data_IF_190083359706
#
_entry.id   IF_190083359706
#
_cell.length_a   1.000
_cell.length_b   1.000
_cell.length_c   1.000
_cell.angle_alpha   90.00
_cell.angle_beta   90.00
_cell.angle_gamma   90.00
#
_symmetry.space_group_name_H-M   'P 1'
#
loop_
_entity.id
_entity.type
_entity.pdbx_description
1 polymer ?
#
# COMPACT_ATOMS: atom_id res chain seq x y z
N UNK A 1 2.46 29.53 -49.21
CA UNK A 1 1.79 28.30 -48.99
C UNK A 1 2.66 27.40 -48.03
N UNK A 2 4.10 27.23 -48.19
CA UNK A 2 5.05 26.01 -47.70
C UNK A 2 5.39 26.03 -46.45
N UNK A 3 4.99 26.88 -45.83
CA UNK A 3 6.21 27.76 -44.58
C UNK A 3 4.75 27.20 -43.45
N UNK A 4 3.36 27.32 -43.54
CA UNK A 4 2.51 26.96 -42.64
C UNK A 4 2.49 25.32 -42.51
N UNK A 5 2.72 24.52 -43.04
CA UNK A 5 2.89 23.05 -43.31
C UNK A 5 3.28 22.47 -42.47
N UNK A 6 4.58 23.10 -42.09
CA UNK A 6 6.03 23.07 -41.64
C UNK A 6 6.03 23.05 -40.29
N UNK A 7 5.09 24.06 -39.83
CA UNK A 7 4.81 24.54 -38.40
C UNK A 7 4.22 23.91 -37.74
N UNK A 8 2.74 23.46 -38.25
CA UNK A 8 1.52 22.16 -38.40
C UNK A 8 2.31 21.11 -37.76
N UNK A 9 2.86 20.56 -38.45
CA UNK A 9 3.96 19.04 -38.70
C UNK A 9 4.71 19.13 -37.32
N UNK A 10 5.13 19.87 -36.86
CA UNK A 10 5.67 20.59 -35.44
C UNK A 10 5.62 20.69 -34.48
N UNK A 11 4.12 21.05 -34.85
CA UNK A 11 3.54 21.15 -33.48
C UNK A 11 2.76 20.29 -33.04
N UNK A 12 2.08 19.09 -33.92
CA UNK A 12 1.60 18.10 -33.77
C UNK A 12 2.77 16.82 -32.94
N UNK A 13 3.96 17.27 -33.85
CA UNK A 13 4.91 16.06 -33.25
C UNK A 13 5.39 16.70 -31.97
N UNK A 14 5.32 18.20 -31.40
CA UNK A 14 5.79 18.02 -29.72
C UNK A 14 4.43 17.84 -29.18
N UNK A 15 3.46 18.15 -29.36
CA UNK A 15 1.56 17.64 -28.71
C UNK A 15 2.04 15.99 -28.40
N UNK A 16 2.35 15.49 -29.85
CA UNK A 16 2.58 14.07 -29.56
C UNK A 16 3.42 13.43 -28.37
N UNK A 17 4.65 13.91 -28.36
CA UNK A 17 5.27 13.53 -27.50
C UNK A 17 5.05 14.28 -26.17
N UNK A 18 4.51 15.11 -25.94
CA UNK A 18 3.83 15.54 -24.52
C UNK A 18 3.07 14.51 -24.26
N UNK A 19 2.33 13.44 -24.68
CA UNK A 19 1.58 12.75 -24.56
C UNK A 19 2.41 11.37 -24.21
N UNK A 20 3.57 11.05 -25.05
CA UNK A 20 3.76 9.74 -24.16
C UNK A 20 4.88 10.15 -22.96
N UNK A 21 5.42 11.56 -22.50
CA UNK A 21 6.17 11.83 -21.33
C UNK A 21 4.96 11.66 -19.88
N UNK A 22 3.38 11.67 -19.70
CA UNK A 22 2.49 11.72 -18.81
C UNK A 22 2.11 9.96 -18.27
N UNK A 23 2.52 8.99 -18.66
CA UNK A 23 2.25 7.72 -17.97
C UNK A 23 3.59 7.16 -17.07
N UNK A 24 4.26 7.84 -15.90
CA UNK A 24 4.78 7.22 -15.02
C UNK A 24 3.63 6.26 -14.33
N UNK A 25 3.00 4.72 -15.15
CA UNK A 25 2.47 3.71 -14.08
C UNK A 25 3.65 3.46 -13.38
N UNK A 26 3.30 3.50 -11.70
CA UNK A 26 3.71 3.83 -10.27
C UNK A 26 3.11 2.11 -10.60
N UNK A 27 4.43 1.46 -10.99
CA UNK A 27 4.11 -0.01 -11.09
C UNK A 27 3.97 -0.38 -9.35
N UNK A 28 2.68 -0.86 -9.01
CA UNK A 28 2.34 -1.27 -7.56
C UNK A 28 3.47 -2.57 -7.26
N UNK A 29 4.50 -1.92 -6.53
CA UNK A 29 5.39 -3.38 -6.22
C UNK A 29 4.38 -4.51 -5.59
N UNK A 30 4.65 -5.45 -5.75
CA UNK A 30 3.48 -6.74 -4.76
C UNK A 30 4.96 -7.34 -4.21
N UNK A 31 4.96 -7.56 -3.07
CA UNK A 31 5.93 -8.80 -2.07
C UNK A 31 4.89 -9.80 -2.17
N UNK A 32 5.47 -10.72 -2.23
CA UNK A 32 5.08 -12.29 -1.87
C UNK A 32 5.85 -13.04 -0.73
N UNK A 33 4.49 -13.04 0.70
CA UNK A 33 5.66 -13.73 2.47
C UNK A 33 4.97 -14.68 2.23
N UNK A 34 6.27 -15.60 2.78
CA UNK A 34 5.65 -17.00 2.90
C UNK A 34 5.55 -16.95 5.21
N UNK A 35 6.42 -16.47 5.72
CA UNK A 35 6.43 -16.60 7.19
C UNK A 35 6.17 -15.26 7.65
N UNK A 36 6.10 -15.16 9.02
CA UNK A 36 5.57 -14.11 10.15
C UNK A 36 7.06 -13.28 9.80
N UNK A 37 7.71 -13.70 9.70
CA UNK A 37 8.85 -12.21 9.97
C UNK A 37 8.84 -11.55 8.62
N UNK A 38 8.70 -11.99 7.67
CA UNK A 38 8.52 -11.59 6.59
C UNK A 38 7.76 -10.63 5.84
N UNK A 39 6.10 -11.02 6.54
CA UNK A 39 4.83 -10.07 7.01
C UNK A 39 5.14 -9.50 7.56
N UNK A 40 5.83 -9.57 9.11
CA UNK A 40 5.89 -8.38 9.72
C UNK A 40 7.04 -7.30 9.19
N UNK A 41 8.12 -7.66 8.32
CA UNK A 41 9.43 -6.69 7.79
C UNK A 41 8.48 -5.73 6.22
N UNK A 42 7.15 -6.34 5.68
CA UNK A 42 6.89 -5.66 4.53
C UNK A 42 6.04 -4.74 5.31
N UNK A 43 4.89 -5.18 6.14
CA UNK A 43 4.12 -4.48 7.25
C UNK A 43 4.64 -2.90 7.92
N UNK A 44 5.87 -2.83 7.98
CA UNK A 44 6.81 -1.68 8.38
C UNK A 44 6.56 -0.40 7.56
N UNK A 45 6.55 -0.60 6.25
CA UNK A 45 6.07 0.44 5.39
C UNK A 45 7.67 1.27 5.16
N UNK A 46 8.74 0.40 5.56
CA UNK A 46 10.11 1.06 5.21
C UNK A 46 10.41 0.91 3.59
N UNK A 47 9.71 0.12 3.07
CA UNK A 47 9.42 0.16 1.70
C UNK A 47 8.74 1.21 0.85
N UNK A 48 8.36 2.47 0.83
CA UNK A 48 7.37 2.94 0.44
C UNK A 48 6.79 2.41 -0.96
N UNK A 49 7.63 1.96 -1.57
CA UNK A 49 7.26 1.53 -3.02
C UNK A 49 6.03 0.34 -2.79
N UNK A 50 6.13 -0.50 -1.52
CA UNK A 50 5.57 -1.83 -1.70
C UNK A 50 3.76 -0.99 -1.55
N UNK A 51 2.63 -1.64 -2.50
CA UNK A 51 1.23 -1.55 -1.88
C UNK A 51 0.87 -2.48 -2.08
N UNK A 52 1.24 -4.21 -2.49
CA UNK A 52 0.49 -5.22 -2.13
C UNK A 52 1.43 -6.21 -1.04
N UNK A 53 1.02 -6.70 -0.19
CA UNK A 53 1.70 -7.58 0.67
C UNK A 53 0.46 -8.95 0.06
N UNK A 54 1.19 -10.01 -0.27
CA UNK A 54 0.51 -11.53 -0.98
C UNK A 54 0.99 -12.53 0.01
N UNK A 55 -0.09 -13.43 0.35
CA UNK A 55 0.06 -14.61 1.28
C UNK A 55 0.52 -15.52 -0.15
N UNK A 56 1.40 -16.76 0.41
CA UNK A 56 1.74 -17.39 -0.30
C UNK A 56 1.71 -19.03 0.87
N UNK A 57 1.64 -18.70 1.65
CA UNK A 57 1.16 -19.75 2.72
C UNK A 57 0.19 -19.16 3.89
N UNK A 58 -0.10 -20.56 4.46
CA UNK A 58 -0.59 -19.90 5.63
C UNK A 58 0.18 -19.62 6.36
N UNK A 59 -0.24 -18.09 7.77
CA UNK A 59 0.95 -17.71 8.37
C UNK A 59 0.45 -17.70 9.54
N UNK A 60 1.20 -18.16 10.77
CA UNK A 60 0.43 -17.90 12.67
C UNK A 60 1.46 -16.78 12.73
N UNK A 61 0.79 -15.74 13.68
CA UNK A 61 1.20 -14.66 14.37
C UNK A 61 1.71 -14.87 15.32
N UNK A 62 3.01 -15.52 16.08
CA UNK A 62 3.72 -15.13 17.40
C UNK A 62 3.87 -13.58 18.10
N UNK A 63 3.51 -12.55 17.04
CA UNK A 63 3.70 -11.54 17.90
C UNK A 63 2.32 -10.46 17.13
N UNK A 64 2.26 -9.23 17.68
CA UNK A 64 1.36 -8.22 17.16
C UNK A 64 1.91 -7.92 15.95
N UNK A 65 0.67 -7.53 15.01
CA UNK A 65 1.58 -7.31 13.44
C UNK A 65 0.47 -5.71 13.46
N UNK A 66 1.47 -4.67 13.33
CA UNK A 66 1.30 -3.70 12.75
C UNK A 66 1.36 -3.13 11.35
N UNK A 67 0.87 -2.60 10.99
CA UNK A 67 0.58 -1.91 9.46
C UNK A 67 1.22 0.01 9.80
N UNK A 68 2.60 -0.12 8.91
CA UNK A 68 2.77 1.27 8.97
C UNK A 68 2.54 1.76 7.52
N UNK A 69 1.63 2.62 7.08
CA UNK A 69 0.76 3.10 6.12
C UNK A 69 1.00 4.39 5.80
N UNK A 70 2.11 4.41 5.02
CA UNK A 70 2.47 5.81 4.29
C UNK A 70 2.06 5.93 3.17
N UNK A 71 1.09 5.04 1.87
CA UNK A 71 0.95 5.23 0.97
C UNK A 71 -0.32 3.47 1.46
N UNK A 72 -1.26 3.66 0.57
CA UNK A 72 -2.53 3.01 0.02
C UNK A 72 -1.83 1.50 0.35
N UNK A 73 -2.28 0.32 0.76
CA UNK A 73 -1.57 -0.96 1.04
C UNK A 73 -2.62 -1.62 0.85
N UNK A 74 -2.16 -2.85 0.24
CA UNK A 74 -3.37 -4.07 0.37
C UNK A 74 -2.58 -5.27 1.01
N UNK A 75 -3.25 -6.18 1.73
CA UNK A 75 -2.89 -7.38 2.12
C UNK A 75 -3.51 -8.50 1.16
N UNK A 76 -3.37 -9.05 0.45
CA UNK A 76 -3.94 -9.84 -0.34
C UNK A 76 -3.22 -11.42 0.23
N UNK A 77 -4.90 -12.15 0.63
CA UNK A 77 -4.85 -13.61 1.74
C UNK A 77 -4.50 -14.29 0.27
N UNK A 78 -4.84 -14.57 -0.61
CA UNK A 78 -4.10 -15.07 -1.79
C UNK A 78 -4.57 -17.19 -1.43
N UNK A 79 -6.01 -16.86 -0.56
CA UNK A 79 -6.07 -18.49 -0.24
C UNK A 79 -5.94 -18.66 0.99
N UNK A 80 -5.10 -18.32 1.41
CA UNK A 80 -3.99 -18.97 2.40
C UNK A 80 -4.84 -17.86 3.80
N UNK A 81 -4.61 -18.58 5.13
CA UNK A 81 -4.75 -18.43 6.01
C UNK A 81 -4.12 -17.33 7.13
N UNK A 82 -4.57 -16.38 7.65
CA UNK A 82 -3.76 -15.67 8.65
C UNK A 82 -4.14 -15.44 10.16
N UNK A 83 -3.72 -16.09 10.87
CA UNK A 83 -3.89 -16.96 12.48
C UNK A 83 -3.53 -15.66 13.12
N UNK A 84 -3.96 -14.83 13.56
CA UNK A 84 -3.34 -13.64 14.28
C UNK A 84 -3.21 -13.92 16.00
N UNK A 85 -4.31 -15.24 16.44
CA UNK A 85 -4.57 -15.92 17.71
C UNK A 85 -5.17 -14.77 18.60
N UNK A 86 -3.98 -14.52 19.53
CA UNK A 86 -4.47 -13.52 20.58
C UNK A 86 -3.58 -12.40 20.59
N UNK A 87 -3.04 -12.17 19.07
CA UNK A 87 -1.71 -10.99 18.96
C UNK A 87 -2.74 -10.16 18.99
N UNK A 88 -3.82 -9.65 17.67
CA UNK A 88 -4.15 -8.93 17.14
C UNK A 88 -3.13 -8.32 15.98
N UNK A 89 -4.12 -7.10 15.73
CA UNK A 89 -3.98 -6.92 14.15
C UNK A 89 -3.83 -4.93 14.73
N UNK A 90 -2.75 -4.05 13.91
CA UNK A 90 -3.13 -2.88 14.12
C UNK A 90 -2.88 -2.50 13.21
N UNK A 91 -3.29 -1.03 12.70
CA UNK A 91 -3.27 0.46 11.32
C UNK A 91 -2.40 1.52 12.29
N UNK A 92 -1.38 1.77 12.17
CA UNK A 92 -1.01 3.27 12.24
C UNK A 92 -0.23 3.73 11.02
N UNK A 93 -0.97 5.06 10.97
CA UNK A 93 -0.48 6.35 9.89
C UNK A 93 1.15 6.50 10.46
N UNK A 94 2.50 6.72 9.55
CA UNK A 94 3.37 6.58 9.63
C UNK A 94 3.79 7.96 9.24
N UNK A 95 3.44 8.52 8.83
CA UNK A 95 3.68 10.25 8.05
C UNK A 95 3.02 11.28 9.32
N UNK A 96 3.92 11.96 9.99
CA UNK A 96 3.13 13.23 10.29
C UNK A 96 4.63 14.22 9.55
N UNK A 97 3.73 15.43 8.67
CA UNK A 97 4.87 16.54 8.12
C UNK A 97 4.52 17.23 9.40
N UNK A 98 6.02 18.13 9.76
CA UNK A 98 5.95 19.19 10.63
C UNK A 98 6.18 20.50 10.05
N UNK A 99 5.24 21.19 10.11
CA UNK A 99 5.39 22.51 9.46
C UNK A 99 5.86 23.60 10.45
N UNK A 100 6.92 23.85 10.03
CA UNK A 100 7.96 24.63 11.29
C UNK A 100 7.65 26.20 11.10
N UNK A 101 6.69 26.84 9.91
CA UNK A 101 6.16 28.01 9.94
C UNK A 101 4.63 28.21 11.52
N UNK A 102 4.25 27.33 11.54
CA UNK A 102 3.02 27.43 12.42
C UNK A 102 3.32 26.48 13.64
N UNK A 103 4.51 25.86 13.70
CA UNK A 103 4.66 24.82 14.89
C UNK A 103 3.36 23.55 14.99
N UNK A 104 3.02 23.29 13.66
CA UNK A 104 2.33 21.93 14.15
C UNK A 104 2.43 20.74 13.60
N UNK A 105 1.95 19.79 13.44
CA UNK A 105 2.12 18.45 13.30
C UNK A 105 0.91 18.21 12.20
N UNK A 106 0.81 17.74 11.10
CA UNK A 106 -0.16 17.57 10.21
C UNK A 106 -0.15 15.83 9.83
N UNK A 107 -1.23 15.43 9.94
CA UNK A 107 -1.26 14.03 10.08
C UNK A 107 -1.84 13.37 8.37
N UNK A 108 -1.38 12.54 7.58
CA UNK A 108 -2.10 12.45 6.37
C UNK A 108 -2.89 11.14 7.05
N UNK A 109 -4.16 11.28 6.65
CA UNK A 109 -5.17 10.11 7.35
C UNK A 109 -5.52 9.49 5.89
N UNK A 110 -5.24 9.97 4.66
CA UNK A 110 -5.87 9.20 3.65
C UNK A 110 -5.60 8.17 2.96
N UNK A 111 -4.32 7.51 3.51
CA UNK A 111 -3.56 6.22 3.22
C UNK A 111 -4.54 5.03 4.13
N UNK A 112 -4.99 3.92 3.20
CA UNK A 112 -5.92 2.94 2.91
C UNK A 112 -5.11 1.44 3.26
N UNK A 113 -5.74 0.65 4.62
CA UNK A 113 -5.74 -0.95 4.23
C UNK A 113 -6.54 -1.41 3.61
N UNK A 114 -6.40 -2.32 2.78
CA UNK A 114 -7.47 -2.99 2.39
C UNK A 114 -6.73 -4.32 2.26
N UNK A 115 -7.88 -4.90 2.72
CA UNK A 115 -7.85 -6.73 2.51
C UNK A 115 -8.25 -7.11 1.48
N UNK A 116 -7.79 -8.18 1.10
CA UNK A 116 -8.51 -8.96 -0.04
C UNK A 116 -8.13 -10.37 -0.04
N UNK A 117 -8.85 -11.38 -0.75
CA UNK A 117 -8.35 -12.74 -1.32
C UNK A 117 -8.42 -12.50 -3.01
N UNK A 118 -7.63 -12.72 -3.53
CA UNK A 118 -7.14 -12.59 -5.18
C UNK A 118 -7.61 -14.35 -5.32
N UNK A 119 -7.50 -15.23 -4.45
CA UNK A 119 -7.87 -16.47 -4.72
C UNK A 119 -9.27 -17.05 -6.04
N UNK A 120 -9.04 -17.95 -6.79
CA UNK A 120 -10.43 -18.44 -7.53
C UNK A 120 -11.25 -19.05 -6.56
N UNK A 121 -11.04 -19.49 -5.68
CA UNK A 121 -11.73 -20.40 -4.18
C UNK A 121 -12.29 -19.57 -2.92
N UNK A 122 -11.54 -18.47 -2.92
CA UNK A 122 -12.31 -17.19 -2.16
C UNK A 122 -12.07 -17.67 -0.66
N UNK A 123 -10.76 -18.89 -0.60
CA UNK A 123 -10.22 -19.78 1.03
C UNK A 123 -9.61 -18.66 1.83
N UNK A 124 -9.21 -17.46 1.34
CA UNK A 124 -8.61 -17.01 2.33
C UNK A 124 -9.65 -16.50 3.55
N UNK A 125 -8.97 -16.06 4.54
CA UNK A 125 -9.14 -15.62 5.84
C UNK A 125 -8.42 -15.32 7.04
N UNK A 126 -9.13 -14.72 7.65
CA UNK A 126 -7.92 -14.00 9.04
C UNK A 126 -8.95 -14.87 9.78
N UNK A 127 -8.04 -15.53 10.91
CA UNK A 127 -8.35 -16.54 12.38
C UNK A 127 -8.12 -15.16 13.80
N UNK A 128 -9.36 -14.90 14.49
CA UNK A 128 -8.63 -13.96 15.52
C UNK A 128 -9.49 -15.02 16.78
N UNK A 129 -8.74 -14.92 17.93
CA UNK A 129 -9.58 -15.54 18.78
C UNK A 129 -9.92 -14.55 20.20
N UNK A 130 -9.54 -13.38 19.86
CA UNK A 130 -10.28 -12.49 20.15
C UNK A 130 -11.02 -11.38 19.47
N UNK A 131 -11.64 -10.44 19.68
CA UNK A 131 -11.87 -9.17 18.84
C UNK A 131 -10.83 -8.36 18.30
N UNK A 132 -10.93 -8.03 17.19
CA UNK A 132 -9.75 -7.40 16.04
C UNK A 132 -9.83 -6.10 16.18
N UNK A 133 -9.32 -5.46 17.16
CA UNK A 133 -9.16 -4.28 17.51
C UNK A 133 -8.66 -3.01 16.46
N UNK A 134 -8.89 -2.30 15.73
CA UNK A 134 -8.57 -1.57 15.03
C UNK A 134 -8.16 -0.34 15.74
N UNK A 135 -7.21 -0.56 16.43
CA UNK A 135 -6.09 0.67 17.20
C UNK A 135 -6.38 2.04 15.88
N UNK A 136 -7.32 2.96 16.32
CA UNK A 136 -6.89 4.29 15.58
C UNK A 136 -5.82 4.88 16.47
N UNK A 137 -4.68 4.48 16.21
CA UNK A 137 -4.09 5.87 16.98
C UNK A 137 -4.29 7.26 16.31
N UNK A 138 -5.38 7.98 16.91
CA UNK A 138 -5.38 9.22 16.87
C UNK A 138 -4.89 9.83 18.02
N UNK A 139 -3.32 10.06 17.41
CA UNK A 139 -1.95 11.21 18.15
C UNK A 139 -3.24 12.68 18.53
N UNK A 140 -3.75 13.18 19.40
CA UNK A 140 -4.17 14.39 20.00
C UNK A 140 -3.12 14.90 20.35
#
# INVERSE_FOLDING_TARGET
MKNKTKYLVAILLMLVSFLLIGATNVSAKTVTVETEQELINASKGIDSEINEIKLAKDITLTKFLNFYVVNDITLDLSGQTLDIGFNGLSFSYGQSDYDESNNKYYYNFNSKLTIKDSSSSKTGKILSRENIFFNYCIAL
#
